data_IF_232814501372
#
_entry.id   IF_232814501372
#
_cell.length_a   1.000
_cell.length_b   1.000
_cell.length_c   1.000
_cell.angle_alpha   90.00
_cell.angle_beta   90.00
_cell.angle_gamma   90.00
#
_symmetry.space_group_name_H-M   'P 1'
#
loop_
_entity.id
_entity.type
_entity.pdbx_description
1 polymer ?
#
# COMPACT_ATOMS: atom_id res chain seq x y z
N UNK A 1 28.49 -46.62 5.16
CA UNK A 1 27.73 -47.70 4.35
C UNK A 1 27.09 -46.71 3.45
N UNK A 2 27.53 -46.25 2.48
CA UNK A 2 27.39 -47.27 0.84
C UNK A 2 25.84 -47.44 0.73
N UNK A 3 25.40 -46.59 -0.21
CA UNK A 3 24.85 -47.16 -1.62
C UNK A 3 23.56 -46.01 -1.90
N UNK A 4 24.04 -44.89 -3.19
CA UNK A 4 24.46 -45.61 -4.65
C UNK A 4 22.97 -46.18 -5.38
N UNK A 5 22.19 -45.20 -6.38
CA UNK A 5 21.29 -45.28 -7.73
C UNK A 5 21.05 -44.32 -8.11
N UNK A 6 21.13 -43.99 -9.24
CA UNK A 6 21.53 -44.24 -10.94
C UNK A 6 20.09 -44.09 -11.26
N UNK A 7 20.12 -43.14 -12.27
CA UNK A 7 19.70 -42.93 -13.79
C UNK A 7 18.33 -43.89 -14.29
N UNK A 8 17.79 -42.58 -15.21
CA UNK A 8 17.56 -42.80 -16.67
C UNK A 8 16.87 -42.01 -16.98
N UNK A 9 17.76 -41.41 -18.69
CA UNK A 9 17.35 -40.55 -19.21
C UNK A 9 16.66 -41.92 -20.53
N UNK A 10 15.53 -40.58 -20.99
CA UNK A 10 15.04 -40.79 -22.34
C UNK A 10 14.36 -39.67 -23.09
N UNK A 11 15.39 -39.18 -24.11
CA UNK A 11 15.08 -38.45 -24.97
C UNK A 11 14.12 -39.39 -25.93
N UNK A 12 12.97 -38.35 -26.84
CA UNK A 12 12.81 -38.65 -27.82
C UNK A 12 12.46 -37.53 -29.02
N UNK A 13 13.14 -37.37 -29.67
CA UNK A 13 13.47 -36.57 -30.90
C UNK A 13 12.21 -37.40 -31.96
N UNK A 14 11.16 -36.59 -33.05
CA UNK A 14 11.53 -36.25 -34.19
C UNK A 14 9.96 -35.80 -34.77
N UNK A 15 10.02 -34.30 -35.44
CA UNK A 15 9.76 -34.18 -37.01
C UNK A 15 9.10 -34.19 -37.68
N UNK A 16 8.51 -33.39 -38.47
CA UNK A 16 7.84 -33.54 -39.55
C UNK A 16 7.23 -31.97 -40.26
N UNK A 17 8.07 -31.38 -41.16
CA UNK A 17 7.29 -30.24 -41.89
C UNK A 17 6.76 -31.07 -42.71
N UNK A 18 5.61 -29.90 -43.24
CA UNK A 18 5.04 -29.43 -44.41
C UNK A 18 4.34 -28.48 -45.17
N UNK A 19 5.34 -27.68 -46.10
CA UNK A 19 4.61 -27.04 -46.85
C UNK A 19 3.72 -27.12 -47.89
N UNK A 20 2.66 -26.28 -48.65
CA UNK A 20 1.80 -26.31 -49.78
C UNK A 20 1.78 -24.59 -50.04
N UNK A 21 2.75 -24.71 -50.94
CA UNK A 21 2.35 -23.28 -51.97
C UNK A 21 1.03 -23.74 -52.89
N UNK A 22 0.18 -22.96 -53.20
CA UNK A 22 -0.35 -22.95 -54.56
C UNK A 22 -1.09 -21.33 -54.70
N UNK A 23 -0.51 -20.99 -55.70
CA UNK A 23 -0.52 -19.53 -57.01
C UNK A 23 -1.45 -19.91 -57.40
N UNK A 24 -2.37 -18.89 -58.23
CA UNK A 24 -3.53 -19.20 -58.89
C UNK A 24 -3.65 -17.63 -59.37
N UNK A 25 -3.30 -17.20 -60.38
CA UNK A 25 -3.61 -15.70 -61.31
C UNK A 25 -4.26 -16.00 -62.01
N UNK A 26 -5.52 -15.01 -62.51
CA UNK A 26 -6.19 -15.09 -63.50
C UNK A 26 -7.27 -13.91 -63.40
N UNK A 27 -7.12 -12.93 -64.46
CA UNK A 27 -6.93 -11.44 -64.76
C UNK A 27 -8.85 -11.40 -65.63
N UNK A 28 -9.06 -10.22 -65.14
CA UNK A 28 -10.56 -9.92 -65.85
C UNK A 28 -11.01 -8.41 -65.92
N UNK A 29 -10.65 -7.68 -66.78
CA UNK A 29 -11.36 -6.10 -66.62
C UNK A 29 -12.71 -6.37 -67.35
N UNK A 30 -13.24 -5.38 -66.30
CA UNK A 30 -14.27 -4.44 -67.03
C UNK A 30 -14.60 -2.96 -65.89
N UNK A 31 -14.70 -2.34 -66.64
CA UNK A 31 -15.52 -0.51 -66.18
C UNK A 31 -17.26 -0.91 -65.65
N UNK A 32 -17.36 -0.14 -64.49
CA UNK A 32 -18.62 0.64 -64.63
C UNK A 32 -18.73 1.44 -63.38
N UNK A 33 -18.68 2.72 -63.37
CA UNK A 33 -18.88 3.88 -62.49
C UNK A 33 -20.56 3.71 -61.92
N UNK A 34 -20.61 3.46 -60.84
CA UNK A 34 -21.24 4.34 -60.19
C UNK A 34 -21.47 5.17 -58.77
N UNK A 35 -21.81 6.25 -58.29
CA UNK A 35 -21.73 7.33 -57.35
C UNK A 35 -21.68 6.57 -55.70
N UNK A 36 -22.12 6.48 -54.96
CA UNK A 36 -22.65 6.32 -53.44
C UNK A 36 -21.59 7.09 -52.87
N UNK A 37 -22.16 7.64 -51.19
CA UNK A 37 -21.68 9.01 -50.48
C UNK A 37 -21.01 7.55 -49.37
N UNK A 38 -19.96 8.39 -48.21
CA UNK A 38 -18.98 7.90 -47.70
C UNK A 38 -19.90 7.44 -46.48
N UNK A 39 -20.03 5.81 -45.92
CA UNK A 39 -20.81 5.66 -45.07
C UNK A 39 -19.69 5.64 -43.56
N UNK A 40 -19.97 6.91 -42.61
CA UNK A 40 -19.18 7.09 -41.25
C UNK A 40 -19.22 6.06 -40.72
N UNK A 41 -17.85 5.42 -40.87
CA UNK A 41 -17.38 4.35 -39.98
C UNK A 41 -16.71 4.65 -38.60
N UNK A 42 -17.77 5.37 -37.72
CA UNK A 42 -17.11 5.18 -36.61
C UNK A 42 -16.76 3.69 -35.61
N UNK A 43 -15.42 3.65 -36.02
CA UNK A 43 -15.00 2.92 -35.43
C UNK A 43 -14.42 3.52 -34.03
N UNK A 44 -15.61 2.73 -33.16
CA UNK A 44 -14.70 2.88 -31.33
C UNK A 44 -13.40 1.71 -31.63
N UNK A 45 -12.94 2.63 -31.58
CA UNK A 45 -11.12 2.42 -31.39
C UNK A 45 -11.33 1.87 -29.99
N UNK A 46 -11.63 0.76 -29.65
CA UNK A 46 -11.11 -0.14 -28.55
C UNK A 46 -9.92 -0.09 -28.44
N UNK A 47 -9.70 0.97 -27.43
CA UNK A 47 -8.27 1.16 -26.67
C UNK A 47 -7.78 -0.17 -25.99
N UNK A 48 -7.45 -1.44 -26.88
CA UNK A 48 -6.14 -2.13 -26.66
C UNK A 48 -4.95 -1.65 -25.80
N UNK A 49 -5.06 -1.73 -24.04
CA UNK A 49 -3.96 -1.61 -23.54
C UNK A 49 -3.06 -2.31 -23.56
N UNK A 50 -2.08 -2.18 -24.37
CA UNK A 50 -1.12 -2.90 -24.39
C UNK A 50 -0.68 -3.86 -23.24
N UNK A 51 -0.84 -5.40 -23.15
CA UNK A 51 -0.19 -5.76 -22.14
C UNK A 51 0.94 -5.45 -21.29
N UNK A 52 1.77 -5.33 -20.58
CA UNK A 52 3.11 -5.06 -19.54
C UNK A 52 3.45 -6.45 -19.30
N UNK A 53 4.48 -6.53 -19.43
CA UNK A 53 5.44 -7.58 -19.02
C UNK A 53 6.82 -6.86 -18.02
N UNK A 54 6.85 -8.16 -16.91
CA UNK A 54 7.93 -8.10 -16.28
C UNK A 54 8.04 -7.84 -14.43
N UNK A 55 8.81 -7.68 -14.03
CA UNK A 55 8.65 -7.35 -12.24
C UNK A 55 9.00 -5.94 -12.28
N UNK A 56 7.91 -5.79 -10.77
CA UNK A 56 8.25 -4.62 -10.03
C UNK A 56 8.49 -4.40 -8.57
N UNK A 57 9.88 -4.28 -7.95
CA UNK A 57 10.05 -4.49 -6.74
C UNK A 57 8.97 -3.15 -5.89
N UNK A 58 8.69 -3.68 -4.89
CA UNK A 58 8.33 -2.14 -3.89
C UNK A 58 8.50 -2.64 -2.87
N UNK A 59 9.11 -1.76 -1.57
CA UNK A 59 9.37 -2.00 -0.54
C UNK A 59 8.94 -0.87 0.50
N UNK A 60 8.48 -0.98 1.82
CA UNK A 60 8.29 0.15 2.82
C UNK A 60 7.09 -0.39 3.91
N UNK A 61 6.51 0.79 3.61
CA UNK A 61 5.47 0.80 5.21
C UNK A 61 4.19 -0.50 4.86
N UNK A 62 4.77 -0.71 6.19
CA UNK A 62 3.76 -2.17 6.76
C UNK A 62 2.33 -1.50 6.75
N UNK A 63 1.63 -0.49 7.03
CA UNK A 63 0.69 0.27 6.82
C UNK A 63 -0.09 -0.26 5.51
N UNK A 64 0.88 0.19 4.78
CA UNK A 64 0.23 0.30 3.44
C UNK A 64 -0.01 -1.44 2.47
N UNK A 65 0.04 -2.43 3.56
CA UNK A 65 -0.35 -3.97 3.29
C UNK A 65 -1.75 -4.42 2.44
N UNK A 66 -3.05 -3.58 3.03
CA UNK A 66 -3.83 -4.27 2.25
C UNK A 66 -3.98 -3.13 1.08
N UNK A 67 -3.93 -1.88 0.57
CA UNK A 67 -3.74 -1.18 -0.38
C UNK A 67 -2.90 -1.81 -1.33
N UNK A 68 -1.74 -1.78 -1.41
CA UNK A 68 -0.79 -2.39 -2.28
C UNK A 68 -0.79 -3.86 -2.49
N UNK A 69 -1.44 -4.57 -1.98
CA UNK A 69 -1.81 -6.21 -1.72
C UNK A 69 -2.98 -6.43 -3.07
N UNK A 70 -3.99 -5.31 -3.10
CA UNK A 70 -5.58 -4.96 -3.69
C UNK A 70 -4.59 -4.65 -4.77
N UNK A 71 -3.84 -3.76 -5.06
CA UNK A 71 -3.18 -2.59 -6.13
C UNK A 71 -2.78 -4.13 -7.00
N UNK A 72 -1.56 -4.54 -6.46
CA UNK A 72 -0.73 -5.60 -7.05
C UNK A 72 -1.43 -6.52 -7.49
N UNK A 73 -2.44 -7.06 -7.13
CA UNK A 73 -3.46 -8.27 -7.66
C UNK A 73 -3.79 -7.81 -8.82
N UNK A 74 -4.91 -6.81 -8.21
CA UNK A 74 -5.51 -6.18 -10.22
C UNK A 74 -5.04 -6.46 -11.12
N UNK A 75 -3.28 -5.22 -10.52
CA UNK A 75 -2.50 -5.12 -11.56
C UNK A 75 -2.18 -6.48 -12.17
N UNK A 76 -1.38 -7.36 -11.69
CA UNK A 76 -1.19 -8.34 -12.38
C UNK A 76 -2.43 -9.35 -13.01
N UNK A 77 -3.37 -9.21 -12.86
CA UNK A 77 -5.02 -9.76 -13.49
C UNK A 77 -5.08 -9.14 -14.43
N UNK A 78 -4.82 -7.99 -14.22
CA UNK A 78 -4.94 -7.03 -16.12
C UNK A 78 -3.87 -6.88 -17.05
N UNK A 79 -3.17 -7.54 -16.35
CA UNK A 79 -1.71 -7.97 -17.55
C UNK A 79 -1.66 -9.41 -17.75
N UNK A 80 -3.26 -10.11 -17.51
CA UNK A 80 -2.80 -11.66 -17.63
C UNK A 80 -1.54 -12.36 -17.21
N UNK A 81 -1.19 -11.83 -15.54
CA UNK A 81 -0.13 -12.65 -15.42
C UNK A 81 1.68 -12.44 -16.07
N UNK A 82 1.46 -11.45 -16.39
CA UNK A 82 2.83 -11.17 -17.46
C UNK A 82 3.51 -10.33 -16.52
N UNK A 83 3.30 -9.34 -15.69
CA UNK A 83 3.43 -8.68 -14.27
C UNK A 83 3.86 -9.64 -13.09
N UNK A 84 4.81 -9.55 -12.55
CA UNK A 84 4.77 -9.93 -10.75
C UNK A 84 5.33 -8.73 -10.41
N UNK A 85 4.44 -8.21 -9.01
CA UNK A 85 4.72 -7.15 -8.41
C UNK A 85 5.07 -8.17 -6.90
N UNK A 86 6.07 -7.77 -6.20
CA UNK A 86 6.55 -7.96 -5.16
C UNK A 86 6.55 -6.63 -4.15
N UNK A 87 6.08 -7.03 -2.93
CA UNK A 87 5.87 -6.20 -1.85
C UNK A 87 6.63 -6.35 -0.56
N UNK A 88 7.31 -5.52 0.25
CA UNK A 88 8.41 -6.33 1.06
C UNK A 88 8.03 -5.55 2.33
N UNK A 89 7.25 -5.47 3.17
CA UNK A 89 7.25 -4.73 4.20
C UNK A 89 8.33 -4.83 5.26
N UNK A 90 8.98 -3.74 5.11
CA UNK A 90 10.39 -3.69 6.10
C UNK A 90 10.06 -1.90 6.49
N UNK A 91 9.03 -1.26 6.26
CA UNK A 91 8.76 0.20 7.21
C UNK A 91 9.24 1.13 6.35
N UNK A 92 8.43 2.53 6.59
CA UNK A 92 8.56 3.47 5.53
C UNK A 92 10.11 3.99 5.42
N UNK A 93 11.16 4.22 6.35
CA UNK A 93 12.56 4.49 6.57
C UNK A 93 13.14 3.91 5.65
N UNK A 94 12.81 2.46 5.49
CA UNK A 94 13.64 1.42 4.89
C UNK A 94 13.22 1.50 3.29
N UNK A 95 11.84 1.40 3.24
CA UNK A 95 11.55 1.96 1.65
C UNK A 95 12.10 3.19 1.04
N UNK A 96 12.24 3.94 1.71
CA UNK A 96 13.01 5.21 1.36
C UNK A 96 14.54 5.27 0.78
N UNK A 97 15.20 4.14 2.04
CA UNK A 97 16.24 4.07 1.48
C UNK A 97 16.53 3.31 0.89
N UNK A 98 15.57 1.61 0.36
CA UNK A 98 15.90 1.05 -0.40
C UNK A 98 15.48 2.08 -1.86
N UNK A 99 14.95 2.89 -2.25
CA UNK A 99 14.68 3.37 -3.74
C UNK A 99 15.96 4.88 -4.08
N UNK A 100 16.81 5.02 -2.57
CA UNK A 100 17.47 5.98 -2.86
C UNK A 100 18.75 4.97 -3.46
N UNK A 101 18.78 3.91 -2.78
CA UNK A 101 19.99 2.87 -2.61
C UNK A 101 19.74 2.03 -4.27
N UNK A 102 18.36 2.25 -4.61
CA UNK A 102 18.53 1.89 -5.92
C UNK A 102 18.16 0.32 -6.12
N UNK A 103 17.83 -0.35 -5.05
CA UNK A 103 17.34 -1.82 -5.01
C UNK A 103 16.18 -2.08 -4.66
N UNK A 104 15.40 -1.50 -4.99
CA UNK A 104 13.95 -1.46 -5.10
C UNK A 104 13.46 0.27 -6.16
N UNK A 105 12.10 -0.60 -6.82
CA UNK A 105 11.59 0.47 -8.20
C UNK A 105 10.85 1.49 -7.76
N UNK A 106 10.06 0.97 -6.70
CA UNK A 106 9.52 1.91 -6.08
C UNK A 106 9.00 1.76 -4.53
N UNK A 107 9.46 2.82 -3.70
CA UNK A 107 9.56 2.73 -2.00
C UNK A 107 7.91 3.15 -1.61
N UNK A 108 7.56 2.76 -0.26
CA UNK A 108 6.43 2.82 -0.09
C UNK A 108 6.13 3.69 1.39
N UNK A 109 5.85 4.80 1.42
CA UNK A 109 5.91 5.83 3.01
C UNK A 109 4.21 5.72 3.28
N UNK A 110 4.01 5.92 5.06
CA UNK A 110 3.17 6.02 5.47
C UNK A 110 3.40 7.50 6.20
N UNK A 111 3.78 8.53 5.28
CA UNK A 111 4.36 10.05 5.85
C UNK A 111 5.01 10.46 4.41
N UNK A 112 4.81 11.80 4.55
CA UNK A 112 5.49 12.42 3.12
C UNK A 112 7.23 12.41 3.46
N UNK A 113 7.83 12.73 2.51
CA UNK A 113 9.27 13.09 2.33
C UNK A 113 9.43 14.14 3.40
N UNK A 114 10.26 13.91 3.99
CA UNK A 114 11.07 14.67 4.83
C UNK A 114 11.99 16.06 3.84
N UNK A 115 12.45 17.06 4.07
CA UNK A 115 13.37 17.91 3.23
C UNK A 115 14.73 17.14 2.81
N UNK A 116 15.64 16.48 3.66
CA UNK A 116 16.60 16.18 3.31
C UNK A 116 16.66 14.88 2.14
N UNK A 117 15.41 14.59 1.99
CA UNK A 117 14.62 13.04 0.94
C UNK A 117 14.65 13.62 -0.30
N UNK A 118 13.78 14.86 -0.44
CA UNK A 118 13.85 15.23 -1.14
C UNK A 118 15.20 15.73 -1.76
N UNK A 119 15.59 16.51 -1.08
CA UNK A 119 16.77 16.85 -1.52
C UNK A 119 18.16 16.08 -2.04
N UNK A 120 17.82 14.94 -1.65
CA UNK A 120 18.27 13.59 -1.83
C UNK A 120 17.88 13.00 -3.43
N UNK A 121 17.22 13.94 -4.05
CA UNK A 121 16.84 13.45 -5.26
C UNK A 121 15.49 12.30 -5.28
N UNK A 122 14.29 12.38 -4.07
CA UNK A 122 13.07 11.68 -4.22
C UNK A 122 12.14 12.02 -4.32
N UNK A 123 10.98 11.86 -5.32
CA UNK A 123 9.44 12.31 -5.29
C UNK A 123 8.95 11.11 -4.69
N UNK A 124 7.93 11.77 -3.92
CA UNK A 124 7.13 11.45 -2.79
C UNK A 124 5.49 11.79 -3.77
N UNK A 125 4.78 10.82 -4.08
CA UNK A 125 3.40 10.75 -4.92
C UNK A 125 2.42 10.24 -4.26
N UNK A 126 1.45 11.29 -3.25
CA UNK A 126 0.31 10.85 -2.65
C UNK A 126 -0.75 9.96 -3.30
N UNK A 127 -1.21 8.51 -2.71
CA UNK A 127 -1.68 8.01 -3.54
C UNK A 127 -3.00 7.91 -2.58
N UNK A 128 -2.98 8.17 -1.36
CA UNK A 128 -4.26 7.97 -0.31
C UNK A 128 -3.87 8.72 1.30
N UNK A 129 -4.78 9.19 1.81
CA UNK A 129 -5.04 9.48 2.91
C UNK A 129 -5.25 8.05 3.73
N UNK A 130 -4.91 8.34 4.96
CA UNK A 130 -4.94 7.35 6.19
C UNK A 130 -5.27 7.79 7.02
N UNK A 131 -5.93 7.20 8.10
CA UNK A 131 -6.37 7.56 9.41
C UNK A 131 -5.28 6.85 10.30
N UNK A 132 -4.90 7.41 11.35
CA UNK A 132 -4.27 6.80 12.01
C UNK A 132 -5.18 6.24 13.74
N UNK A 133 -5.77 5.11 13.65
CA UNK A 133 -6.57 4.93 14.88
C UNK A 133 -5.96 4.95 15.59
N UNK A 134 -5.90 5.07 17.29
CA UNK A 134 -5.50 5.19 18.44
C UNK A 134 -6.49 3.47 19.13
N UNK A 135 -5.71 2.30 19.15
CA UNK A 135 -6.56 1.26 19.74
C UNK A 135 -6.06 0.73 20.95
N UNK A 136 -7.25 0.36 21.34
CA UNK A 136 -7.04 -0.28 22.70
C UNK A 136 -7.57 -1.87 22.59
N UNK A 137 -7.32 -2.39 23.58
CA UNK A 137 -8.11 -3.97 24.07
C UNK A 137 -9.49 -3.85 23.88
N UNK A 138 -10.10 -4.80 23.01
CA UNK A 138 -12.14 -5.16 23.23
C UNK A 138 -12.76 -4.25 24.48
N UNK A 139 -11.97 -5.02 25.28
CA UNK A 139 -12.69 -5.14 26.61
C UNK A 139 -12.01 -3.67 27.63
N UNK A 140 -11.25 -2.82 27.51
CA UNK A 140 -11.01 -1.17 27.62
C UNK A 140 -12.52 -0.51 27.85
N UNK A 141 -12.47 0.04 29.35
CA UNK A 141 -13.90 0.70 29.12
C UNK A 141 -13.49 2.30 28.77
N UNK A 142 -12.34 2.89 28.26
CA UNK A 142 -12.38 3.72 27.69
C UNK A 142 -12.76 3.86 26.24
N UNK A 143 -13.31 4.77 25.98
CA UNK A 143 -14.16 5.01 24.39
C UNK A 143 -13.79 6.07 23.52
N UNK A 144 -13.60 7.06 24.48
CA UNK A 144 -13.17 8.18 24.08
C UNK A 144 -11.52 9.18 24.36
N UNK A 145 -10.59 10.01 23.62
CA UNK A 145 -9.81 10.38 24.29
C UNK A 145 -9.05 11.82 22.68
N UNK A 146 -8.72 12.91 23.73
CA UNK A 146 -8.72 14.28 23.24
C UNK A 146 -7.10 13.92 22.36
N UNK A 147 -6.66 14.28 21.44
CA UNK A 147 -4.94 14.54 21.34
C UNK A 147 -4.51 14.81 22.16
N UNK A 148 -4.67 15.80 23.21
CA UNK A 148 -3.30 16.38 24.51
C UNK A 148 -3.72 15.01 25.13
N UNK A 149 -4.87 14.01 25.53
CA UNK A 149 -4.55 13.23 26.39
C UNK A 149 -3.80 12.14 25.38
N UNK A 150 -4.22 11.57 24.27
CA UNK A 150 -2.87 10.63 23.84
C UNK A 150 -1.32 11.22 23.75
N UNK A 151 -1.45 12.05 23.48
CA UNK A 151 -0.08 12.82 23.92
C UNK A 151 0.51 12.44 25.36
N UNK A 152 -0.04 13.04 26.14
CA UNK A 152 0.60 12.90 27.79
C UNK A 152 0.34 11.13 28.48
N UNK A 153 -0.45 10.19 27.52
CA UNK A 153 -0.36 8.87 28.04
C UNK A 153 1.18 8.44 27.30
N UNK A 154 1.10 8.81 25.54
CA UNK A 154 2.77 8.63 25.38
C UNK A 154 3.85 8.97 25.85
N UNK A 155 3.77 10.51 26.05
CA UNK A 155 4.98 11.00 26.90
C UNK A 155 5.16 10.34 28.63
N UNK A 156 4.15 9.79 28.89
CA UNK A 156 3.96 8.91 29.79
C UNK A 156 3.60 10.01 31.44
N UNK A 157 2.87 10.97 31.20
CA UNK A 157 2.20 12.28 32.07
C UNK A 157 1.53 11.67 32.07
N UNK A 158 0.26 10.67 31.80
CA UNK A 158 -0.26 9.96 32.44
C UNK A 158 0.01 8.06 32.54
N UNK A 159 0.04 7.64 33.20
CA UNK A 159 -0.13 6.00 33.30
C UNK A 159 -0.29 5.38 34.12
N UNK A 160 -2.19 5.79 34.31
CA UNK A 160 -3.03 4.89 34.90
C UNK A 160 -4.60 5.55 34.12
N UNK A 161 -5.47 4.25 33.66
CA UNK A 161 -6.21 4.36 33.36
C UNK A 161 -7.29 5.18 33.54
N UNK A 162 -7.29 5.03 35.48
CA UNK A 162 -8.32 5.81 35.84
C UNK A 162 -8.49 7.20 35.79
N UNK A 163 -7.06 8.28 34.89
CA UNK A 163 -7.29 9.48 34.95
C UNK A 163 -7.70 10.00 33.74
N UNK A 164 -8.04 8.86 32.93
CA UNK A 164 -9.20 9.20 31.62
C UNK A 164 -10.10 8.28 31.33
N UNK A 165 -10.76 7.93 32.68
CA UNK A 165 -11.66 7.12 33.09
C UNK A 165 -12.05 5.72 32.84
N UNK A 166 -10.78 5.20 32.82
CA UNK A 166 -10.84 3.53 32.69
C UNK A 166 -10.63 2.82 34.16
N UNK A 167 -10.15 1.79 34.34
CA UNK A 167 -10.02 1.20 35.59
C UNK A 167 -9.06 1.56 36.05
N UNK A 168 -8.47 1.40 37.64
CA UNK A 168 -7.52 1.38 38.40
C UNK A 168 -6.42 0.56 37.62
N UNK A 169 -5.44 0.93 36.28
CA UNK A 169 -4.78 -0.53 35.91
C UNK A 169 -3.74 0.75 34.88
N UNK A 170 -2.28 0.46 35.48
CA UNK A 170 -1.35 1.14 34.43
C UNK A 170 -1.34 0.59 32.72
N UNK A 171 -0.61 1.87 32.36
CA UNK A 171 -1.21 1.88 31.03
C UNK A 171 0.01 1.31 30.26
N UNK A 172 -0.31 0.35 29.29
CA UNK A 172 1.09 0.03 28.60
C UNK A 172 0.87 0.56 27.32
N UNK A 173 1.79 1.23 26.84
CA UNK A 173 1.55 1.90 25.85
C UNK A 173 2.88 1.22 24.28
N UNK A 174 2.20 0.66 23.43
CA UNK A 174 2.62 -0.11 22.19
C UNK A 174 2.77 0.69 20.81
N UNK A 175 4.25 0.84 20.55
CA UNK A 175 3.90 1.74 19.47
C UNK A 175 5.14 0.80 18.52
N UNK A 176 5.99 1.76 17.64
CA UNK A 176 6.35 0.95 16.31
C UNK A 176 7.84 1.60 16.43
N UNK A 177 8.77 1.20 16.16
CA UNK A 177 10.12 1.34 15.89
C UNK A 177 10.31 2.95 15.20
N UNK A 178 11.54 3.75 14.91
CA UNK A 178 11.79 5.24 14.90
C UNK A 178 11.94 5.20 13.57
N UNK A 179 11.83 4.08 12.48
CA UNK A 179 11.77 4.20 11.10
C UNK A 179 10.66 4.51 10.58
N UNK A 180 9.91 4.19 11.17
CA UNK A 180 7.80 3.58 11.11
C UNK A 180 6.90 4.75 10.44
N UNK A 181 6.65 5.31 9.66
CA UNK A 181 6.64 6.28 8.84
C UNK A 181 5.29 6.56 10.18
N UNK A 182 4.41 5.84 10.37
CA UNK A 182 2.98 5.59 11.07
C UNK A 182 3.83 6.04 12.39
N UNK A 183 4.43 5.81 13.62
CA UNK A 183 5.18 6.14 14.50
C UNK A 183 5.51 7.79 13.89
N UNK A 184 6.20 8.27 12.90
CA UNK A 184 6.68 10.01 12.70
C UNK A 184 5.12 10.82 12.63
N UNK A 185 4.34 9.90 12.09
CA UNK A 185 3.03 11.04 11.48
C UNK A 185 2.09 10.67 13.11
N UNK A 186 1.98 10.21 13.65
CA UNK A 186 1.47 10.27 15.36
C UNK A 186 2.04 10.99 16.09
N UNK A 187 3.66 10.78 16.04
CA UNK A 187 4.32 11.96 17.39
C UNK A 187 4.21 13.39 16.85
N UNK A 188 3.63 13.11 15.54
CA UNK A 188 3.98 14.87 14.97
C UNK A 188 2.69 15.69 15.23
N UNK A 189 1.83 14.59 15.32
CA UNK A 189 0.46 14.97 15.90
C UNK A 189 0.16 14.79 16.87
N UNK A 190 0.16 14.27 17.86
CA UNK A 190 0.08 14.23 19.41
C UNK A 190 1.53 15.21 20.12
N UNK A 191 2.07 15.62 19.59
CA UNK A 191 3.66 16.43 19.87
C UNK A 191 4.57 15.78 21.28
N UNK A 192 4.51 14.57 20.66
CA UNK A 192 5.07 13.42 21.50
C UNK A 192 6.77 13.16 20.52
N UNK A 193 6.95 13.44 19.42
CA UNK A 193 8.42 13.27 19.00
C UNK A 193 9.59 13.28 20.10
N UNK A 194 10.41 12.52 19.97
CA UNK A 194 11.54 12.27 20.77
C UNK A 194 10.93 12.13 22.27
N UNK A 195 9.78 11.96 23.12
CA UNK A 195 9.17 12.00 24.23
C UNK A 195 8.38 10.67 24.71
N UNK A 196 8.27 9.96 23.39
CA UNK A 196 7.46 8.51 23.57
C UNK A 196 7.91 7.91 24.49
N UNK A 197 7.10 7.44 25.88
CA UNK A 197 7.42 6.12 26.58
C UNK A 197 6.92 4.99 26.11
N UNK A 198 7.35 3.93 25.22
CA UNK A 198 6.84 2.78 25.09
C UNK A 198 7.39 1.65 25.83
N UNK A 199 6.21 0.88 25.95
CA UNK A 199 5.98 -0.10 27.38
C UNK A 199 6.45 -1.70 26.11
N UNK A 200 6.43 -1.29 24.82
CA UNK A 200 6.99 -2.20 23.70
C UNK A 200 7.28 -1.45 22.29
N UNK A 201 7.88 -1.68 21.50
CA UNK A 201 8.91 -1.43 20.27
C UNK A 201 8.91 -2.08 19.39
N UNK A 202 7.59 -2.26 18.47
CA UNK A 202 7.55 -3.27 17.04
C UNK A 202 7.77 -2.81 15.87
N UNK A 203 8.09 -3.83 15.13
CA UNK A 203 8.60 -3.51 13.75
C UNK A 203 7.42 -3.65 12.48
N UNK A 204 6.08 -3.75 13.29
CA UNK A 204 5.27 -3.72 11.89
C UNK A 204 3.55 -3.49 12.66
N UNK A 205 3.06 -2.81 11.37
CA UNK A 205 1.02 -2.83 11.74
C UNK A 205 0.72 -3.49 12.30
N UNK A 206 1.08 -4.99 12.05
CA UNK A 206 0.19 -5.82 12.39
C UNK A 206 0.69 -6.98 13.67
N UNK A 207 1.75 -6.57 14.63
CA UNK A 207 2.49 -6.61 15.21
C UNK A 207 1.98 -5.44 16.40
N UNK A 208 1.86 -4.60 16.61
CA UNK A 208 0.93 -3.33 17.20
C UNK A 208 -0.53 -3.86 17.63
N UNK A 209 -1.09 -4.24 16.45
CA UNK A 209 -2.66 -4.47 16.80
C UNK A 209 -2.78 -5.86 17.36
N UNK A 210 -1.63 -7.03 17.47
CA UNK A 210 -1.69 -8.40 17.93
C UNK A 210 -1.14 -8.38 19.27
N UNK A 211 -0.31 -7.43 19.72
CA UNK A 211 -0.33 -6.99 20.89
C UNK A 211 -0.96 -6.18 22.06
N UNK A 212 -1.51 -5.36 21.42
CA UNK A 212 -2.59 -4.51 21.91
C UNK A 212 -3.93 -5.83 22.22
N UNK A 213 -4.44 -6.38 21.10
CA UNK A 213 -5.40 -7.35 21.29
C UNK A 213 -4.66 -8.35 22.09
N UNK A 214 -3.39 -8.86 23.08
CA UNK A 214 -3.53 -10.20 23.88
C UNK A 214 -2.83 -9.17 25.29
N UNK A 215 -3.30 -7.73 25.01
CA UNK A 215 -2.75 -6.80 26.37
C UNK A 215 -4.25 -6.22 26.62
N UNK A 216 -5.01 -6.45 28.09
CA UNK A 216 -5.87 -5.47 28.63
C UNK A 216 -5.77 -4.14 28.57
N UNK A 217 -4.74 -4.20 29.07
CA UNK A 217 -4.15 -2.43 29.38
C UNK A 217 -3.63 -1.77 28.41
N UNK A 218 -3.38 -2.23 27.33
CA UNK A 218 -2.57 -1.56 26.14
C UNK A 218 -3.53 -0.52 25.80
N UNK A 219 -2.87 0.53 25.32
CA UNK A 219 -3.04 1.24 23.93
C UNK A 219 -2.21 0.94 22.91
N UNK A 220 -2.16 1.45 22.22
CA UNK A 220 -1.07 1.53 20.19
C UNK A 220 -2.21 2.35 19.47
N UNK A 221 -1.33 2.44 18.26
CA UNK A 221 -1.73 2.89 17.16
C UNK A 221 -1.15 2.12 15.63
N UNK A 222 -2.31 2.22 14.77
CA UNK A 222 -2.46 1.76 13.63
C UNK A 222 -3.48 2.22 12.71
N UNK A 223 -2.75 1.74 11.57
CA UNK A 223 -3.91 2.27 10.04
C UNK A 223 -5.37 1.87 10.12
N UNK A 224 -5.86 2.85 10.10
CA UNK A 224 -7.45 2.61 9.83
C UNK A 224 -7.92 1.22 8.55
N UNK A 225 -6.80 1.26 8.06
CA UNK A 225 -6.83 0.34 7.00
C UNK A 225 -6.47 -1.07 7.42
N UNK A 226 -5.44 -1.32 8.49
CA UNK A 226 -4.75 -2.36 8.93
C UNK A 226 -6.48 -2.97 10.43
N UNK A 227 -6.78 -2.12 10.89
CA UNK A 227 -7.70 -2.53 11.97
C UNK A 227 -9.19 -2.66 11.75
N UNK A 228 -9.50 -1.83 10.41
CA UNK A 228 -11.02 -2.49 9.96
C UNK A 228 -11.25 -4.05 10.18
N UNK A 229 -12.51 -4.31 10.40
CA UNK A 229 -12.99 -5.85 10.67
C UNK A 229 -11.79 -7.35 11.63
N UNK A 230 -10.69 -6.01 12.56
CA UNK A 230 -10.30 -7.07 13.59
C UNK A 230 -10.63 -7.06 14.89
N UNK A 231 -10.79 -8.57 14.97
CA UNK A 231 -11.87 -9.14 16.60
C UNK A 231 -10.24 -8.23 17.54
N UNK A 232 -10.82 -8.17 18.86
CA UNK A 232 -10.45 -8.14 20.03
C UNK A 232 -9.65 -6.88 20.28
N UNK A 233 -9.25 -6.10 19.23
CA UNK A 233 -9.48 -4.77 19.77
C UNK A 233 -10.38 -3.81 19.78
N UNK A 234 -9.93 -2.52 19.80
CA UNK A 234 -11.60 -1.60 19.37
C UNK A 234 -10.62 -0.33 18.89
N UNK A 235 -10.77 0.73 17.96
CA UNK A 235 -10.73 2.05 18.01
C UNK A 235 -11.43 3.23 18.74
N UNK A 236 -10.36 4.15 19.63
CA UNK A 236 -11.15 4.96 20.11
C UNK A 236 -11.81 6.20 19.24
N UNK A 237 -12.58 6.91 19.72
CA UNK A 237 -12.74 8.25 19.24
C UNK A 237 -11.48 9.43 19.38
N UNK A 238 -11.60 10.21 18.91
CA UNK A 238 -10.48 11.15 19.53
C UNK A 238 -11.15 12.89 19.27
N UNK A 239 -11.24 13.35 20.35
CA UNK A 239 -12.08 14.11 20.91
C UNK A 239 -13.76 14.39 20.54
N UNK A 240 -14.20 13.15 20.36
CA UNK A 240 -15.83 12.78 19.97
C UNK A 240 -15.98 11.98 18.54
N UNK A 241 -14.42 11.96 17.96
CA UNK A 241 -14.35 12.09 16.49
C UNK A 241 -13.65 10.46 16.07
N UNK A 242 -14.62 9.77 15.28
CA UNK A 242 -14.45 8.24 14.94
C UNK A 242 -13.53 8.18 13.87
N UNK A 243 -12.55 7.18 13.58
CA UNK A 243 -11.31 7.45 12.71
C UNK A 243 -11.99 6.46 11.54
N UNK A 244 -12.81 7.15 10.83
CA UNK A 244 -13.58 6.47 9.22
C UNK A 244 -13.17 6.99 8.06
N UNK A 245 -13.61 6.43 6.92
CA UNK A 245 -12.83 7.32 5.82
C UNK A 245 -13.45 8.43 5.69
N UNK A 246 -14.87 8.68 5.64
CA UNK A 246 -15.39 9.99 6.10
C UNK A 246 -14.91 10.89 6.75
N UNK A 247 -14.39 10.72 7.96
CA UNK A 247 -14.13 11.78 8.73
C UNK A 247 -12.52 12.07 8.92
N UNK A 248 -11.64 10.88 7.60
CA UNK A 248 -10.03 11.50 7.25
C UNK A 248 -10.47 11.98 6.15
N UNK A 249 -11.38 11.81 5.02
CA UNK A 249 -11.77 12.88 4.10
C UNK A 249 -11.63 13.95 4.23
N UNK A 250 -12.70 14.48 5.17
CA UNK A 250 -13.50 15.77 5.80
C UNK A 250 -12.02 16.53 6.31
N UNK A 251 -11.35 15.74 6.92
CA UNK A 251 -10.57 16.39 7.76
C UNK A 251 -10.64 16.68 9.19
N UNK A 252 -11.69 16.14 9.93
CA UNK A 252 -12.30 16.05 11.18
C UNK A 252 -11.56 15.33 12.07
N UNK A 253 -11.18 14.00 11.45
CA UNK A 253 -10.17 13.42 12.21
C UNK A 253 -8.70 13.66 12.46
N UNK A 254 -8.46 14.29 13.04
CA UNK A 254 -6.95 15.10 12.93
C UNK A 254 -5.62 14.22 13.00
N UNK A 255 -6.01 12.65 13.76
CA UNK A 255 -4.67 11.85 13.55
C UNK A 255 -4.78 11.16 12.01
N UNK A 256 -4.08 11.83 10.97
CA UNK A 256 -4.15 11.67 9.88
C UNK A 256 -2.93 11.65 9.12
N UNK A 257 -2.89 11.12 7.97
CA UNK A 257 -1.39 10.94 7.18
C UNK A 257 -1.80 10.97 5.59
N UNK A 258 -0.24 10.95 4.80
CA UNK A 258 -0.49 10.32 3.15
C UNK A 258 -0.19 9.03 3.56
N UNK A 259 -0.62 8.09 2.30
CA UNK A 259 0.36 6.67 1.76
C UNK A 259 0.87 7.38 0.90
N UNK A 260 2.15 6.86 0.44
CA UNK A 260 3.19 8.16 -0.80
C UNK A 260 3.74 6.57 -1.16
N UNK A 261 3.73 6.41 -2.93
CA UNK A 261 4.74 6.40 -3.69
C UNK A 261 6.32 6.93 -4.01
N UNK A 262 6.88 6.52 -3.40
CA UNK A 262 8.04 7.24 -3.73
C UNK A 262 8.96 6.37 -4.28
N UNK A 263 9.68 7.96 -5.51
CA UNK A 263 10.37 7.24 -6.62
C UNK A 263 11.70 8.11 -6.87
N UNK A 264 12.84 7.64 -7.90
CA UNK A 264 14.21 8.56 -7.39
C UNK A 264 14.09 9.15 -8.75
N UNK A 265 14.51 10.59 -9.08
CA UNK A 265 14.27 11.33 -10.18
C UNK A 265 15.14 11.38 -11.28
N UNK A 266 16.50 10.60 -10.88
CA UNK A 266 17.48 10.27 -12.17
C UNK A 266 17.48 8.89 -12.50
N UNK A 267 16.70 8.09 -12.17
CA UNK A 267 16.67 6.65 -12.19
C UNK A 267 15.54 6.71 -13.03
N UNK A 268 14.91 6.16 -14.03
CA UNK A 268 13.43 6.40 -14.92
C UNK A 268 13.24 4.69 -14.38
N UNK A 269 11.85 4.57 -13.70
CA UNK A 269 11.28 3.46 -13.88
C UNK A 269 11.09 2.79 -15.08
N UNK A 270 11.73 1.10 -15.03
CA UNK A 270 11.04 0.46 -15.93
C UNK A 270 9.99 0.06 -16.48
N UNK A 271 9.55 -0.25 -17.39
CA UNK A 271 8.30 -0.39 -18.63
C UNK A 271 6.77 -0.84 -17.28
N UNK A 272 7.55 -1.96 -16.82
CA UNK A 272 6.11 -2.74 -15.72
C UNK A 272 6.10 -1.72 -14.30
N UNK A 273 7.35 -1.40 -13.96
CA UNK A 273 7.33 -0.46 -12.84
C UNK A 273 6.79 0.71 -13.38
N UNK A 274 6.31 1.40 -14.51
CA UNK A 274 6.09 2.83 -14.72
C UNK A 274 4.22 2.41 -14.66
N UNK A 275 3.91 1.27 -15.40
CA UNK A 275 2.76 1.22 -15.83
C UNK A 275 2.18 0.98 -14.35
N UNK A 276 2.80 0.30 -13.54
CA UNK A 276 1.99 0.00 -12.02
C UNK A 276 1.79 1.23 -11.08
N UNK A 277 2.81 2.00 -11.19
CA UNK A 277 3.00 3.74 -11.02
C UNK A 277 1.87 4.45 -10.91
N UNK A 278 1.56 4.58 -12.42
CA UNK A 278 0.39 5.40 -13.52
C UNK A 278 -0.55 4.75 -12.89
N UNK A 279 -1.00 3.35 -13.24
CA UNK A 279 -2.08 2.41 -12.19
C UNK A 279 -2.37 3.10 -11.03
N UNK A 280 -1.54 2.70 -10.08
CA UNK A 280 -1.98 3.24 -8.43
C UNK A 280 -1.79 4.35 -8.34
N UNK A 281 -1.64 5.26 -9.54
CA UNK A 281 -2.13 6.68 -8.93
C UNK A 281 -2.76 7.24 -9.53
N UNK A 282 -3.47 6.24 -10.25
CA UNK A 282 -4.76 7.32 -11.42
C UNK A 282 -6.23 6.67 -11.16
N UNK A 283 -7.15 7.21 -11.36
CA UNK A 283 -8.48 7.05 -10.60
C UNK A 283 -8.67 5.69 -11.11
N UNK A 284 -8.53 5.03 -11.40
CA UNK A 284 -9.17 3.55 -11.87
C UNK A 284 -8.43 2.75 -11.00
N UNK A 285 -7.01 3.16 -9.98
CA UNK A 285 -7.06 2.44 -8.50
C UNK A 285 -8.37 2.51 -7.03
N UNK A 286 -8.74 3.91 -7.65
CA UNK A 286 -9.48 4.58 -6.18
C UNK A 286 -10.43 3.55 -5.79
N UNK A 287 -11.65 2.45 -6.22
CA UNK A 287 -12.56 1.69 -6.11
C UNK A 287 -11.36 0.63 -4.79
N UNK A 288 -10.30 0.78 -5.25
CA UNK A 288 -9.68 -0.54 -4.88
C UNK A 288 -9.11 -0.22 -3.03
N UNK A 289 -8.17 1.24 -3.40
CA UNK A 289 -7.82 1.75 -2.32
C UNK A 289 -8.72 2.12 -1.28
N UNK A 290 -10.03 2.36 -1.81
CA UNK A 290 -11.38 2.54 -0.86
C UNK A 290 -11.84 1.18 -0.06
N UNK A 291 -11.40 0.26 -1.39
CA UNK A 291 -12.22 -0.95 -0.54
C UNK A 291 -11.19 -1.79 0.59
N UNK A 292 -9.84 -1.10 0.78
CA UNK A 292 -8.94 -1.63 1.72
C UNK A 292 -8.86 -0.52 2.40
N UNK A 293 -9.61 0.06 2.92
CA UNK A 293 -9.46 0.96 4.29
C UNK A 293 -8.51 2.41 3.87
N UNK A 294 -8.61 3.22 2.36
CA UNK A 294 -7.75 3.89 2.54
C UNK A 294 -8.66 5.00 2.13
N UNK A 295 -7.98 6.32 1.97
CA UNK A 295 -8.93 7.49 1.25
C UNK A 295 -8.38 7.88 -0.24
N UNK A 296 -8.37 7.59 -1.45
CA UNK A 296 -7.73 7.90 -2.52
C UNK A 296 -7.82 9.38 -2.72
N UNK A 297 -6.76 9.41 -3.29
CA UNK A 297 -6.52 11.08 -3.94
C UNK A 297 -6.58 11.53 -4.79
N UNK A 298 -6.49 10.69 -6.17
CA UNK A 298 -6.42 10.45 -7.53
C UNK A 298 -7.84 11.24 -7.63
N UNK A 299 -7.95 12.22 -9.10
CA UNK A 299 -9.64 12.83 -9.13
C UNK A 299 -9.79 12.08 -10.91
#
# INVERSE_FOLDING_TARGET
MKRNAKSALSIFAASAVLALTLAGCGGGNDASTDTSAPADNSGSEASTTAVVSGTVSTNGSTSMEKVIGSLKEQFQKDNDGQVTVSYDATGSGAGIEAVTNGTTDIGLSSRALKDEETSAGLTGTTVALDGIAVIVNADSQVSDLSVEQIGQIFSGEITNWKDVGGVDAEIACIGREANSGTRDGFESITDTKDKCKLSQELTSTGAVIEAVKNSPNAIGYASLSAVEGKDGIKSLTVGGVACTEETVLDGTYQIQRPFVLVTKNDTPLSEAAQAFFDYATSPAANDLIRSAGAVPVAK
#
